data_IF_149106651506
#
_entry.id   IF_149106651506
#
_cell.length_a   1.000
_cell.length_b   1.000
_cell.length_c   1.000
_cell.angle_alpha   90.00
_cell.angle_beta   90.00
_cell.angle_gamma   90.00
#
_symmetry.space_group_name_H-M   'P 1'
#
loop_
_entity.id
_entity.type
_entity.pdbx_description
1 polymer ?
#
# COMPACT_ATOMS: atom_id res chain seq x y z
N UNK A 1 17.48 8.74 -33.54
CA UNK A 1 16.85 7.90 -33.76
C UNK A 1 16.85 6.34 -32.75
N UNK A 2 18.13 5.57 -33.28
CA UNK A 2 18.35 5.20 -31.66
C UNK A 2 18.80 5.38 -30.48
N UNK A 3 18.52 6.59 -29.98
CA UNK A 3 18.97 7.09 -28.85
C UNK A 3 17.07 7.92 -28.39
N UNK A 4 16.28 7.76 -29.22
CA UNK A 4 14.45 8.32 -28.72
C UNK A 4 14.39 6.78 -28.29
N UNK A 5 14.55 6.00 -29.23
CA UNK A 5 14.17 4.94 -29.10
C UNK A 5 14.24 4.20 -27.88
N UNK A 6 16.03 4.60 -27.20
CA UNK A 6 16.23 3.32 -26.21
C UNK A 6 15.53 4.63 -25.10
N UNK A 7 15.57 6.07 -24.81
CA UNK A 7 14.98 6.66 -23.97
C UNK A 7 13.34 6.38 -23.33
N UNK A 8 12.63 5.64 -24.64
CA UNK A 8 11.72 5.38 -24.47
C UNK A 8 11.59 4.14 -23.86
N UNK A 9 12.06 3.16 -24.25
CA UNK A 9 12.40 1.46 -23.31
C UNK A 9 12.69 1.92 -22.29
N UNK A 10 13.38 2.90 -22.01
CA UNK A 10 14.02 2.93 -20.44
C UNK A 10 13.00 3.71 -19.01
N UNK A 11 11.83 4.60 -19.81
CA UNK A 11 10.93 5.12 -19.41
C UNK A 11 9.85 4.04 -18.86
N UNK A 12 9.70 3.17 -20.20
CA UNK A 12 8.64 2.04 -20.06
C UNK A 12 9.03 1.14 -18.54
N UNK A 13 10.56 0.92 -19.14
CA UNK A 13 10.99 -0.16 -18.11
C UNK A 13 11.29 -0.10 -16.75
N UNK A 14 11.34 1.42 -16.64
CA UNK A 14 11.02 2.11 -14.95
C UNK A 14 9.66 2.31 -14.68
N UNK A 15 8.17 2.46 -15.49
CA UNK A 15 7.47 3.02 -15.17
C UNK A 15 6.90 1.89 -14.40
N UNK A 16 6.94 0.83 -15.78
CA UNK A 16 6.90 -0.68 -15.02
C UNK A 16 6.97 -1.31 -14.17
N UNK A 17 8.68 -0.86 -13.43
CA UNK A 17 8.91 -1.13 -12.64
C UNK A 17 8.72 -0.45 -11.40
N UNK A 18 8.16 0.64 -11.06
CA UNK A 18 6.95 1.62 -10.34
C UNK A 18 5.90 1.31 -10.14
N UNK A 19 5.17 0.55 -11.64
CA UNK A 19 3.51 -0.06 -10.71
C UNK A 19 3.81 -0.96 -9.93
N UNK A 20 4.95 -2.17 -10.69
CA UNK A 20 4.98 -3.37 -9.85
C UNK A 20 5.39 -2.92 -8.58
N UNK A 21 6.14 -2.09 -8.31
CA UNK A 21 6.65 -2.40 -6.63
C UNK A 21 5.32 -1.17 -6.16
N UNK A 22 4.44 -0.07 -6.57
CA UNK A 22 3.41 0.26 -6.25
C UNK A 22 2.17 -1.09 -5.35
N UNK A 23 1.87 -2.32 -6.64
CA UNK A 23 1.39 -2.91 -6.24
C UNK A 23 1.92 -3.93 -5.87
N UNK A 24 2.77 -4.37 -5.50
CA UNK A 24 3.83 -5.40 -4.41
C UNK A 24 3.07 -4.46 -2.92
N UNK A 25 3.38 -3.70 -3.09
CA UNK A 25 3.69 -2.38 -1.48
C UNK A 25 1.47 -2.40 -0.97
N UNK A 26 0.57 -2.41 -2.16
CA UNK A 26 -0.51 -2.71 -1.71
C UNK A 26 -0.40 -3.84 -1.13
N UNK A 27 -0.39 -4.86 -2.18
CA UNK A 27 -0.69 -5.74 -1.56
C UNK A 27 -0.34 -6.59 -0.12
N UNK A 28 0.92 -6.08 -0.01
CA UNK A 28 1.74 -6.68 1.21
C UNK A 28 0.69 -5.95 2.59
N UNK A 29 0.29 -4.60 2.35
CA UNK A 29 -0.91 -3.44 3.15
C UNK A 29 -2.05 -4.59 3.32
N UNK A 30 -2.35 -4.76 2.46
CA UNK A 30 -3.80 -5.47 2.26
C UNK A 30 -3.41 -6.70 3.00
N UNK A 31 -2.85 -7.54 2.85
CA UNK A 31 -2.82 -8.71 3.95
C UNK A 31 -2.24 -8.51 4.83
N UNK A 32 -1.16 -7.25 5.56
CA UNK A 32 -1.56 -7.07 7.17
C UNK A 32 -2.02 -6.81 7.68
N UNK A 33 -3.14 -5.75 6.96
CA UNK A 33 -4.57 -4.77 7.20
C UNK A 33 -5.36 -6.56 7.40
N UNK A 34 -5.68 -7.36 6.28
CA UNK A 34 -6.39 -8.08 6.54
C UNK A 34 -6.30 -9.94 7.97
N UNK A 35 -4.68 -10.02 7.97
CA UNK A 35 -4.00 -10.31 9.33
C UNK A 35 -4.77 -9.92 10.59
N UNK A 36 -4.39 -8.46 10.89
CA UNK A 36 -4.83 -8.04 11.92
C UNK A 36 -6.14 -8.38 12.22
N UNK A 37 -7.14 -8.00 10.97
CA UNK A 37 -8.70 -7.82 11.30
C UNK A 37 -8.93 -9.67 11.77
N UNK A 38 -8.50 -10.18 10.88
CA UNK A 38 -8.83 -11.73 11.23
C UNK A 38 -8.63 -12.28 12.70
N UNK A 39 -7.29 -11.95 12.72
CA UNK A 39 -7.32 -11.86 14.77
C UNK A 39 -7.80 -11.18 15.59
N UNK A 40 -8.57 -9.77 15.31
CA UNK A 40 -9.13 -9.05 16.30
C UNK A 40 -10.44 -9.88 16.18
N UNK A 41 -10.98 -10.70 14.71
CA UNK A 41 -12.47 -10.89 15.14
C UNK A 41 -11.94 -12.51 15.78
N UNK A 42 -10.62 -13.12 15.74
CA UNK A 42 -10.93 -14.35 16.56
C UNK A 42 -11.13 -14.16 17.90
N UNK A 43 -10.17 -12.85 18.50
CA UNK A 43 -10.18 -12.35 20.17
C UNK A 43 -11.27 -12.08 19.95
N UNK A 44 -12.78 -11.70 19.38
CA UNK A 44 -13.76 -11.14 19.52
C UNK A 44 -15.09 -12.35 20.10
N UNK A 45 -14.50 -13.42 19.57
CA UNK A 45 -14.86 -14.71 19.68
C UNK A 45 -14.49 -15.41 20.54
N UNK A 46 -13.42 -15.04 21.73
CA UNK A 46 -13.45 -15.37 22.63
C UNK A 46 -13.86 -15.28 23.95
N UNK A 47 -14.05 -15.78 25.17
CA UNK A 47 -14.47 -15.22 26.76
C UNK A 47 -14.03 -14.30 27.01
N UNK A 48 -12.44 -14.40 26.67
CA UNK A 48 -11.50 -12.84 26.39
C UNK A 48 -11.79 -11.68 26.11
N UNK A 49 -12.02 -11.90 25.26
CA UNK A 49 -12.19 -11.10 23.77
C UNK A 49 -13.64 -10.22 24.16
N UNK A 50 -14.37 -10.79 24.82
CA UNK A 50 -15.74 -10.17 25.05
C UNK A 50 -15.60 -9.34 26.60
N UNK A 51 -14.92 -9.70 27.25
CA UNK A 51 -14.36 -8.87 28.46
C UNK A 51 -13.58 -7.65 28.44
N UNK A 52 -12.55 -7.72 27.35
CA UNK A 52 -11.28 -7.24 27.10
C UNK A 52 -11.72 -6.41 25.87
N UNK A 53 -12.05 -5.68 25.55
CA UNK A 53 -12.22 -4.81 24.14
C UNK A 53 -10.84 -4.00 24.19
N UNK A 54 -10.15 -3.51 24.40
CA UNK A 54 -9.20 -2.78 24.39
C UNK A 54 -8.82 -3.55 23.29
N UNK A 55 -8.12 -4.81 23.39
CA UNK A 55 -7.26 -5.18 22.20
C UNK A 55 -7.78 -5.16 21.05
N UNK A 56 -9.08 -5.24 20.85
CA UNK A 56 -9.96 -5.28 19.75
C UNK A 56 -9.70 -3.43 18.86
N UNK A 57 -10.01 -2.80 20.26
CA UNK A 57 -9.84 -0.69 19.77
C UNK A 57 -8.39 -0.76 19.37
N UNK A 58 -7.40 -0.99 19.93
CA UNK A 58 -5.91 -1.26 19.86
C UNK A 58 -5.78 -1.86 18.09
N UNK A 59 -6.34 -3.08 18.02
CA UNK A 59 -6.51 -3.63 16.30
C UNK A 59 -7.31 -2.90 15.58
N UNK A 60 -8.23 -1.80 16.02
CA UNK A 60 -9.05 -1.27 14.98
C UNK A 60 -7.83 0.07 14.90
N UNK A 61 -7.57 0.73 15.78
CA UNK A 61 -6.39 1.87 15.69
C UNK A 61 -5.09 1.48 15.04
N UNK A 62 -4.77 0.06 14.62
CA UNK A 62 -3.37 -0.39 13.99
C UNK A 62 -3.46 -0.40 12.95
N UNK A 63 -5.16 -0.79 12.28
CA UNK A 63 -5.59 -1.19 10.78
C UNK A 63 -5.75 -0.12 10.32
N UNK A 64 -5.71 1.03 11.15
CA UNK A 64 -6.46 2.76 10.31
C UNK A 64 -5.05 3.33 9.96
N UNK A 65 -4.06 3.38 10.90
CA UNK A 65 -2.67 3.66 10.75
C UNK A 65 -1.96 2.77 9.62
N UNK A 66 -2.23 1.44 9.91
CA UNK A 66 -1.75 0.97 8.14
C UNK A 66 -2.44 1.25 6.93
N UNK A 67 -3.52 1.89 7.42
CA UNK A 67 -4.51 2.10 5.83
C UNK A 67 -3.82 3.46 5.62
N UNK A 68 -3.87 4.27 6.41
CA UNK A 68 -3.52 5.54 6.40
C UNK A 68 -1.89 5.82 5.88
N UNK A 69 -0.80 4.92 6.30
CA UNK A 69 0.13 4.85 5.48
C UNK A 69 0.10 4.44 4.38
N UNK A 70 -0.32 3.48 3.71
CA UNK A 70 -0.73 2.60 2.82
C UNK A 70 -1.05 3.66 1.71
N UNK A 71 -2.24 4.67 1.71
CA UNK A 71 -2.53 5.64 1.11
C UNK A 71 -1.58 6.87 1.06
N UNK A 72 -0.85 7.06 2.04
CA UNK A 72 0.19 8.17 1.74
C UNK A 72 1.06 7.91 1.13
N UNK A 73 1.44 6.22 0.83
CA UNK A 73 2.37 5.92 -0.43
C UNK A 73 2.33 6.02 -1.01
N UNK A 74 0.85 5.24 -1.70
CA UNK A 74 0.17 5.43 -2.80
C UNK A 74 -0.17 6.44 -3.45
N UNK A 75 -0.27 7.72 -2.66
CA UNK A 75 -0.60 9.11 -3.04
C UNK A 75 0.96 9.79 -3.88
N UNK A 76 1.80 9.10 -2.87
CA UNK A 76 3.28 9.95 -2.86
C UNK A 76 3.49 9.03 -4.35
N UNK A 77 3.91 7.66 -4.42
CA UNK A 77 4.04 7.23 -5.79
C UNK A 77 3.16 7.89 -6.97
N UNK A 78 1.75 7.98 -7.00
CA UNK A 78 1.33 8.34 -8.17
C UNK A 78 1.72 10.04 -8.35
N UNK A 79 2.05 10.67 -7.44
CA UNK A 79 2.41 12.18 -7.82
C UNK A 79 3.85 12.31 -8.53
N UNK A 80 4.90 10.92 -8.16
CA UNK A 80 6.24 11.05 -8.59
C UNK A 80 5.73 10.12 -10.46
N UNK A 81 5.20 9.11 -10.33
CA UNK A 81 4.56 8.78 -11.55
C UNK A 81 4.16 9.81 -12.77
N UNK A 82 3.19 10.32 -12.22
CA UNK A 82 2.58 11.84 -12.88
C UNK A 82 4.11 12.75 -13.32
N UNK A 83 4.90 13.00 -12.44
CA UNK A 83 5.78 14.05 -12.62
C UNK A 83 6.89 13.69 -13.77
N UNK A 84 6.94 12.26 -13.65
CA UNK A 84 8.12 11.54 -14.78
C UNK A 84 7.08 11.60 -15.73
N UNK A 85 5.99 10.92 -15.88
CA UNK A 85 5.48 10.87 -17.24
C UNK A 85 4.82 12.02 -17.96
N UNK A 86 5.14 13.39 -17.36
CA UNK A 86 4.75 14.49 -17.71
C UNK A 86 5.95 15.06 -18.70
N UNK A 87 5.83 15.11 -20.04
CA UNK A 87 6.62 16.06 -20.97
C UNK A 87 7.10 16.54 -20.60
N UNK A 88 8.34 16.80 -20.58
CA UNK A 88 8.94 18.50 -20.12
C UNK A 88 9.06 19.58 -21.32
N UNK A 89 8.17 20.54 -20.94
CA UNK A 89 7.73 21.52 -22.04
C UNK A 89 8.99 22.18 -22.65
#
# INVERSE_FOLDING_TARGET
MKQETRSTSARATQLNFSITEVNRMVQMGCNEISSISQLAQAWLLSPEGLRDTDVVTNALRTIQHSAERLATYVEDEIYLLRNTAKPEA
#
